data_IF_759188604308
#
_entry.id   IF_759188604308
#
_cell.length_a   1.000
_cell.length_b   1.000
_cell.length_c   1.000
_cell.angle_alpha   90.00
_cell.angle_beta   90.00
_cell.angle_gamma   90.00
#
_symmetry.space_group_name_H-M   'P 1'
#
loop_
_entity.id
_entity.type
_entity.pdbx_description
1 polymer ?
#
# COMPACT_ATOMS: atom_id res chain seq x y z
N UNK A 1 0.89 36.55 10.46
CA UNK A 1 -0.40 35.36 10.66
C UNK A 1 -0.46 34.29 11.12
N UNK A 2 -1.23 33.98 12.76
CA UNK A 2 -0.68 33.07 13.61
C UNK A 2 -1.30 31.70 12.50
N UNK A 3 0.01 31.10 12.68
CA UNK A 3 -0.30 29.26 11.62
C UNK A 3 -0.99 28.63 12.61
N UNK A 4 -2.29 28.11 13.03
CA UNK A 4 -3.00 27.33 13.15
C UNK A 4 -2.33 25.80 13.17
N UNK A 5 -2.33 24.82 13.91
CA UNK A 5 -1.53 23.74 13.36
C UNK A 5 -3.03 23.12 12.38
N UNK A 6 -2.31 22.36 11.31
CA UNK A 6 -3.45 21.50 10.78
C UNK A 6 -3.53 20.45 11.29
N UNK A 7 -5.18 19.97 11.36
CA UNK A 7 -6.00 19.18 11.63
C UNK A 7 -5.29 18.03 11.35
N UNK A 8 -5.02 16.68 11.76
CA UNK A 8 -4.78 15.28 11.28
C UNK A 8 -5.64 14.34 10.73
N UNK A 9 -5.01 13.79 9.55
CA UNK A 9 -6.06 12.79 9.13
C UNK A 9 -5.31 11.52 8.74
N UNK A 10 -5.74 10.29 9.42
CA UNK A 10 -5.08 9.26 8.99
C UNK A 10 -5.55 8.60 8.31
N UNK A 11 -5.67 7.88 7.11
CA UNK A 11 -5.95 6.57 6.10
C UNK A 11 -5.19 5.93 5.83
N UNK A 12 -5.53 4.61 5.92
CA UNK A 12 -4.80 3.20 5.41
C UNK A 12 -5.65 2.42 4.55
N UNK A 13 -5.12 1.56 3.63
CA UNK A 13 -5.88 0.48 3.19
C UNK A 13 -5.44 -0.47 3.75
N UNK A 14 -6.06 -1.89 3.68
CA UNK A 14 -5.35 -3.33 4.30
C UNK A 14 -4.17 -3.59 3.83
N UNK A 15 -3.29 -4.05 4.16
CA UNK A 15 -2.40 -4.82 3.76
C UNK A 15 -2.06 -6.40 3.34
N UNK A 16 -2.03 -5.89 1.74
CA UNK A 16 -2.67 -6.81 0.46
C UNK A 16 -1.79 -8.35 1.02
N UNK A 17 -2.39 -9.07 1.14
CA UNK A 17 -1.54 -10.51 1.14
C UNK A 17 -0.48 -10.97 -0.47
N UNK A 18 0.14 -11.39 -0.05
CA UNK A 18 1.98 -11.72 -1.09
C UNK A 18 1.80 -12.77 -1.94
N UNK A 19 0.52 -13.79 -1.90
CA UNK A 19 0.61 -14.73 -2.47
C UNK A 19 0.55 -14.85 -3.86
N UNK A 20 0.44 -13.85 -5.07
CA UNK A 20 0.57 -13.21 -5.77
C UNK A 20 0.47 -11.78 -6.18
N UNK A 21 0.72 -11.52 -7.37
CA UNK A 21 0.63 -10.26 -8.18
C UNK A 21 -0.44 -9.48 -7.90
N UNK A 22 -0.20 -7.87 -7.78
CA UNK A 22 -1.42 -7.03 -7.43
C UNK A 22 -2.28 -7.46 -8.88
N UNK A 23 -3.49 -7.09 -8.30
CA UNK A 23 -4.52 -7.46 -9.77
C UNK A 23 -5.96 -5.52 -9.14
N UNK A 24 -6.41 -5.78 -10.11
CA UNK A 24 -7.61 -4.28 -9.93
C UNK A 24 -8.22 -4.21 -8.61
N UNK A 25 -8.38 -5.44 -7.97
CA UNK A 25 -9.23 -4.99 -6.21
C UNK A 25 -8.16 -4.28 -5.40
N UNK A 26 -6.83 -4.66 -5.63
CA UNK A 26 -5.75 -4.03 -5.14
C UNK A 26 -5.99 -2.52 -5.46
N UNK A 27 -5.19 -1.87 -6.56
CA UNK A 27 -5.58 -1.00 -7.33
C UNK A 27 -6.50 -0.09 -6.63
N UNK A 28 -7.94 -0.53 -6.87
CA UNK A 28 -9.07 -0.13 -6.54
C UNK A 28 -9.35 0.67 -5.08
N UNK A 29 -9.29 -0.22 -4.25
CA UNK A 29 -9.02 -0.04 -2.60
C UNK A 29 -7.67 1.01 -2.42
N UNK A 30 -6.46 0.85 -3.09
CA UNK A 30 -5.91 1.90 -2.79
C UNK A 30 -5.86 3.63 -3.99
N UNK A 31 -6.60 3.58 -4.92
CA UNK A 31 -7.08 4.77 -5.77
C UNK A 31 -8.32 5.30 -4.49
N UNK A 32 -8.88 4.59 -3.98
CA UNK A 32 -10.56 5.16 -3.44
C UNK A 32 -9.91 5.82 -1.75
N UNK A 33 -8.55 5.18 -0.89
CA UNK A 33 -7.79 5.85 -0.33
C UNK A 33 -6.86 7.12 -0.67
N UNK A 34 -6.18 6.93 -1.69
CA UNK A 34 -5.70 8.26 -2.51
C UNK A 34 -6.37 9.34 -2.69
N UNK A 35 -7.92 9.57 -3.27
CA UNK A 35 -8.42 10.02 -3.23
C UNK A 35 -9.25 10.72 -2.42
N UNK A 36 -9.09 10.01 -1.24
CA UNK A 36 -9.73 10.56 0.30
C UNK A 36 -8.20 11.67 0.87
N UNK A 37 -7.34 11.17 0.77
CA UNK A 37 -5.74 11.38 0.86
C UNK A 37 -5.57 12.84 0.57
N UNK A 38 -5.99 12.87 -0.99
CA UNK A 38 -5.59 14.23 -1.77
C UNK A 38 -6.87 14.76 -1.20
N UNK A 39 -7.74 14.39 -1.37
CA UNK A 39 -9.01 15.57 -0.58
C UNK A 39 -8.76 16.18 0.48
N UNK A 40 -8.41 15.52 1.41
CA UNK A 40 -8.03 16.28 2.49
C UNK A 40 -6.40 16.61 3.07
N UNK A 41 -5.75 16.97 1.65
CA UNK A 41 -4.34 17.68 1.35
C UNK A 41 -4.95 18.24 1.14
N UNK A 42 -6.45 18.76 0.61
CA UNK A 42 -6.47 20.03 -0.79
C UNK A 42 -7.98 20.72 0.35
N UNK A 43 -8.66 19.74 1.87
CA UNK A 43 -9.21 20.75 2.40
C UNK A 43 -8.11 21.52 3.71
N UNK A 44 -6.91 20.93 3.78
CA UNK A 44 -6.09 21.60 4.35
C UNK A 44 -5.54 21.22 5.67
N UNK A 45 -5.80 19.69 5.74
CA UNK A 45 -5.27 18.92 6.77
C UNK A 45 -3.91 18.41 6.52
N UNK A 46 -3.16 17.64 7.17
CA UNK A 46 -1.92 17.15 7.99
C UNK A 46 -2.41 15.60 7.65
N UNK A 47 -2.09 14.84 6.73
CA UNK A 47 -2.40 13.81 5.94
C UNK A 47 -1.21 12.58 5.85
N UNK A 48 -1.64 11.58 6.99
CA UNK A 48 -0.83 10.25 6.50
C UNK A 48 -1.53 9.26 5.63
N UNK A 49 -0.92 8.69 4.81
CA UNK A 49 -1.56 7.45 4.12
C UNK A 49 -0.65 6.64 3.90
N UNK A 50 -1.51 5.60 4.38
CA UNK A 50 -0.57 4.47 4.48
C UNK A 50 -0.96 3.04 4.06
N UNK A 51 -0.23 2.56 2.94
CA UNK A 51 -0.69 1.38 2.51
C UNK A 51 0.69 -0.03 3.18
N UNK A 52 0.19 -1.13 2.24
CA UNK A 52 1.94 -2.41 2.63
C UNK A 52 1.45 -3.62 2.32
N UNK A 53 1.64 -4.77 2.53
CA UNK A 53 1.86 -6.13 2.49
C UNK A 53 1.89 -6.94 3.52
N UNK A 54 0.99 -7.64 3.71
CA UNK A 54 1.22 -9.03 5.20
C UNK A 54 1.76 -10.02 4.08
N UNK A 55 2.90 -10.64 4.90
CA UNK A 55 3.89 -11.17 4.24
C UNK A 55 4.23 -12.15 4.71
N UNK A 56 3.52 -12.78 6.08
CA UNK A 56 3.29 -14.32 6.74
C UNK A 56 2.64 -15.46 6.30
N UNK A 57 2.55 -16.47 7.09
CA UNK A 57 1.47 -17.76 6.78
C UNK A 57 1.83 -18.40 5.94
N UNK A 58 1.54 -19.57 6.10
CA UNK A 58 1.78 -21.00 5.26
C UNK A 58 1.25 -20.94 3.55
N UNK A 59 0.60 -20.06 3.10
CA UNK A 59 0.01 -19.35 2.25
C UNK A 59 1.37 -18.91 1.31
N UNK A 60 1.87 -18.48 2.33
CA UNK A 60 3.29 -17.24 1.95
C UNK A 60 4.26 -18.36 1.42
N UNK A 61 4.25 -19.39 2.18
CA UNK A 61 5.45 -20.02 1.88
C UNK A 61 5.20 -21.14 1.54
N UNK A 62 4.49 -21.79 0.90
CA UNK A 62 3.79 -22.83 0.11
C UNK A 62 3.96 -21.97 -1.61
N UNK A 63 3.35 -20.80 -1.74
CA UNK A 63 4.03 -19.97 -2.64
C UNK A 63 5.50 -20.17 -3.05
N UNK A 64 6.19 -19.82 -2.53
CA UNK A 64 7.41 -20.20 -2.58
C UNK A 64 8.45 -21.17 -2.76
N UNK A 65 7.49 -21.99 -1.87
CA UNK A 65 8.03 -23.20 -2.49
C UNK A 65 8.12 -24.12 -3.94
N UNK A 66 6.40 -23.30 -3.92
CA UNK A 66 5.97 -24.08 -5.37
C UNK A 66 7.00 -23.09 -6.63
N UNK A 67 7.40 -22.25 -6.71
CA UNK A 67 8.34 -21.12 -7.81
C UNK A 67 9.66 -21.35 -6.89
N UNK A 68 10.44 -21.85 -6.16
CA UNK A 68 11.53 -22.67 -5.99
C UNK A 68 11.82 -21.86 -5.29
N UNK A 69 12.05 -20.66 -4.67
CA UNK A 69 12.50 -19.68 -4.02
C UNK A 69 12.40 -19.55 -2.29
N UNK A 70 13.19 -18.81 -1.85
CA UNK A 70 12.69 -18.57 -0.37
C UNK A 70 11.82 -17.90 -0.06
N UNK A 71 11.19 -18.05 1.28
CA UNK A 71 10.15 -17.07 1.60
C UNK A 71 10.17 -15.72 1.73
N UNK A 72 11.20 -15.21 2.17
CA UNK A 72 11.97 -13.86 1.44
C UNK A 72 12.09 -13.43 0.41
N UNK A 73 12.74 -14.33 -0.45
CA UNK A 73 12.73 -13.59 -1.66
C UNK A 73 11.43 -13.22 -2.67
N UNK A 74 10.72 -14.35 -2.05
CA UNK A 74 9.24 -14.28 -2.67
C UNK A 74 8.52 -12.87 -1.90
N UNK A 75 8.77 -12.91 -0.98
CA UNK A 75 7.81 -11.74 -0.24
C UNK A 75 8.46 -10.32 -1.03
N UNK A 76 9.79 -9.86 -0.63
CA UNK A 76 10.89 -9.20 -1.41
C UNK A 76 9.88 -8.89 -2.94
N UNK A 77 10.33 -9.75 -3.59
CA UNK A 77 9.92 -9.44 -5.23
C UNK A 77 8.27 -9.49 -5.66
N UNK A 78 6.94 -9.73 -4.41
CA UNK A 78 6.26 -9.59 -4.45
C UNK A 78 5.23 -8.29 -3.72
N UNK A 79 6.27 -7.73 -2.77
CA UNK A 79 6.19 -6.48 -2.35
C UNK A 79 6.55 -5.22 -2.96
N UNK A 80 7.87 -5.47 -3.67
CA UNK A 80 8.27 -4.87 -4.62
C UNK A 80 7.31 -4.92 -6.18
N UNK A 81 6.00 -5.80 -6.40
CA UNK A 81 5.39 -5.11 -7.60
C UNK A 81 4.63 -4.11 -6.78
N UNK A 82 3.73 -4.47 -5.63
CA UNK A 82 2.73 -3.94 -5.07
C UNK A 82 3.23 -2.25 -4.89
N UNK A 83 4.98 -1.94 -4.56
CA UNK A 83 5.46 -0.38 -4.90
C UNK A 83 5.53 -0.30 -6.14
N UNK A 84 5.78 -0.90 -6.96
CA UNK A 84 6.09 -0.46 -8.38
C UNK A 84 4.27 -0.37 -9.44
N UNK A 85 3.03 -0.79 -8.52
CA UNK A 85 1.86 -0.04 -8.40
C UNK A 85 1.36 0.86 -8.10
N UNK A 86 2.12 1.59 -7.08
CA UNK A 86 2.00 2.85 -6.49
C UNK A 86 2.79 3.79 -7.19
N UNK A 87 3.93 3.65 -7.90
CA UNK A 87 4.38 4.55 -8.52
C UNK A 87 3.66 4.42 -10.27
N UNK A 88 3.42 3.92 -10.72
CA UNK A 88 2.97 3.61 -12.00
C UNK A 88 1.24 3.70 -11.95
N UNK A 89 0.75 3.94 -11.02
CA UNK A 89 -0.36 4.55 -10.56
C UNK A 89 -0.21 6.27 -10.01
N UNK A 90 0.61 6.23 -9.88
CA UNK A 90 0.90 8.06 -9.17
C UNK A 90 0.21 7.84 -7.90
N UNK A 91 0.14 7.01 -6.97
CA UNK A 91 -0.50 7.69 -5.79
C UNK A 91 0.66 7.71 -4.70
N UNK A 92 -0.75 8.54 -3.76
CA UNK A 92 0.74 9.63 -2.80
C UNK A 92 0.32 9.37 -1.56
N UNK A 93 0.44 7.69 -1.33
CA UNK A 93 0.90 7.27 -0.02
C UNK A 93 1.90 8.01 0.52
N UNK A 94 2.16 7.97 1.79
CA UNK A 94 3.34 8.44 2.59
C UNK A 94 4.45 7.65 3.22
N UNK A 95 3.75 6.35 3.32
CA UNK A 95 4.58 4.98 3.58
C UNK A 95 3.75 3.39 2.52
#
# INVERSE_FOLDING_TARGET
>A
MTGQAKTSFYVTTPIYYVNDKPHIGHAYTTLACDVLARFKRLDGYDVMFLTGTDEHGQKVEKAAQDKGVTPQDFTDSVSQNFRDLTGQMNFSNDD
#
